data_IF_326904606511
#
_entry.id   IF_326904606511
#
_cell.length_a   1.000
_cell.length_b   1.000
_cell.length_c   1.000
_cell.angle_alpha   90.00
_cell.angle_beta   90.00
_cell.angle_gamma   90.00
#
_symmetry.space_group_name_H-M   'P 1'
#
loop_
_entity.id
_entity.type
_entity.pdbx_description
1 polymer ?
#
# COMPACT_ATOMS: atom_id res chain seq x y z
N UNK A 1 18.37 -5.48 -25.68
CA UNK A 1 17.09 -6.45 -25.46
C UNK A 1 17.46 -7.05 -23.95
N UNK A 2 16.18 -6.57 -22.94
CA UNK A 2 15.98 -6.92 -21.52
C UNK A 2 15.52 -8.71 -21.91
N UNK A 3 15.91 -9.72 -21.30
CA UNK A 3 15.83 -10.88 -21.15
C UNK A 3 14.47 -10.68 -20.23
N UNK A 4 12.86 -10.49 -21.32
CA UNK A 4 11.73 -11.31 -20.67
C UNK A 4 11.70 -12.07 -19.71
N UNK A 5 11.11 -11.33 -18.83
CA UNK A 5 11.08 -13.09 -17.14
C UNK A 5 10.12 -14.21 -17.96
N UNK A 6 10.84 -15.40 -18.21
CA UNK A 6 10.66 -16.65 -18.69
C UNK A 6 9.07 -17.09 -17.41
N UNK A 7 9.37 -16.82 -16.69
CA UNK A 7 8.35 -16.75 -15.10
C UNK A 7 8.74 -16.12 -13.87
N UNK A 8 7.80 -15.17 -13.63
CA UNK A 8 7.33 -13.96 -12.72
C UNK A 8 8.04 -15.00 -11.16
N UNK A 9 7.26 -16.11 -11.44
CA UNK A 9 7.40 -16.44 -10.06
C UNK A 9 8.30 -17.59 -9.60
N UNK A 10 9.10 -17.39 -10.70
CA UNK A 10 10.28 -18.71 -10.37
C UNK A 10 11.40 -18.36 -9.17
N UNK A 11 11.94 -18.81 -8.52
CA UNK A 11 12.60 -17.84 -6.92
C UNK A 11 13.95 -18.97 -7.15
N UNK A 12 14.90 -18.59 -6.92
CA UNK A 12 16.27 -19.64 -6.90
C UNK A 12 16.30 -20.73 -5.44
N UNK A 13 17.02 -21.07 -5.48
CA UNK A 13 17.56 -22.33 -4.26
C UNK A 13 17.94 -21.19 -2.92
N UNK A 14 19.08 -20.24 -3.27
CA UNK A 14 19.41 -19.34 -2.20
C UNK A 14 18.48 -18.46 -2.05
N UNK A 15 17.58 -17.99 -2.47
CA UNK A 15 16.58 -16.72 -2.42
C UNK A 15 15.50 -17.56 -1.42
N UNK A 16 15.44 -18.56 -1.75
CA UNK A 16 14.25 -19.60 -0.86
C UNK A 16 14.65 -20.26 0.70
N UNK A 17 16.31 -20.27 0.50
CA UNK A 17 16.68 -20.31 2.13
C UNK A 17 17.06 -19.22 2.56
N UNK A 18 17.14 -18.27 1.82
CA UNK A 18 17.76 -16.62 2.54
C UNK A 18 15.91 -16.36 3.13
N UNK A 19 14.83 -16.75 2.61
CA UNK A 19 13.94 -16.56 3.77
C UNK A 19 12.63 -17.68 4.22
N UNK A 20 13.81 -18.83 4.16
CA UNK A 20 12.93 -19.69 5.26
C UNK A 20 12.67 -19.17 6.54
N UNK A 21 13.12 -18.46 7.27
CA UNK A 21 12.45 -18.13 8.58
C UNK A 21 10.96 -17.59 8.42
N UNK A 22 11.27 -16.48 7.28
CA UNK A 22 9.76 -16.08 7.30
C UNK A 22 8.67 -16.59 6.76
N UNK A 23 8.94 -18.14 6.60
CA UNK A 23 8.15 -18.58 5.31
C UNK A 23 7.62 -19.45 6.42
N UNK A 24 7.60 -19.69 7.72
CA UNK A 24 7.14 -21.01 8.51
C UNK A 24 5.72 -20.97 8.97
N UNK A 25 4.70 -19.90 8.47
CA UNK A 25 3.09 -20.11 8.61
C UNK A 25 2.67 -20.46 8.00
N UNK A 26 1.48 -20.03 7.71
CA UNK A 26 -0.31 -20.54 7.01
C UNK A 26 0.31 -19.28 6.02
N UNK A 27 0.56 -19.42 4.79
CA UNK A 27 0.37 -18.40 3.46
C UNK A 27 -0.81 -18.89 2.63
N UNK A 28 -1.15 -18.07 2.24
CA UNK A 28 -2.51 -17.82 1.51
C UNK A 28 -2.01 -17.81 -0.10
N UNK A 29 -2.77 -18.79 -1.07
CA UNK A 29 -2.67 -18.91 -2.55
C UNK A 29 -3.65 -18.53 -2.93
N UNK A 30 -3.16 -17.47 -3.98
CA UNK A 30 -4.14 -16.02 -4.42
C UNK A 30 -4.33 -16.74 -6.19
N UNK A 31 -3.71 -17.94 -6.49
CA UNK A 31 -3.73 -18.29 -7.94
C UNK A 31 -5.04 -17.93 -8.68
N UNK A 32 -6.11 -18.99 -7.75
CA UNK A 32 -7.53 -18.69 -8.50
C UNK A 32 -7.83 -17.72 -8.50
N UNK A 33 -7.34 -16.13 -8.05
CA UNK A 33 -7.99 -15.16 -8.25
C UNK A 33 -7.47 -14.61 -9.20
N UNK A 34 -5.63 -14.91 -9.43
CA UNK A 34 -5.33 -14.47 -10.86
C UNK A 34 -5.55 -15.15 -11.70
N UNK A 35 -5.52 -16.41 -12.17
CA UNK A 35 -6.17 -17.10 -13.07
C UNK A 35 -7.80 -17.15 -13.55
N UNK A 36 -8.59 -16.23 -12.74
CA UNK A 36 -9.99 -16.11 -13.24
C UNK A 36 -9.85 -14.73 -13.66
N UNK A 37 -8.45 -13.93 -13.78
CA UNK A 37 -9.09 -12.69 -14.54
C UNK A 37 -8.84 -12.59 -15.74
N UNK A 38 -10.09 -12.32 -16.61
CA UNK A 38 -10.40 -11.84 -18.16
C UNK A 38 -9.06 -11.82 -19.01
N UNK A 39 -8.00 -11.74 -19.99
CA UNK A 39 -7.23 -11.42 -20.11
C UNK A 39 -7.28 -10.08 -21.32
N UNK A 40 -8.28 -10.49 -22.11
CA UNK A 40 -9.32 -9.53 -23.07
C UNK A 40 -9.67 -8.12 -22.39
N UNK A 41 -10.84 -8.45 -21.30
CA UNK A 41 -10.81 -7.08 -20.18
C UNK A 41 -9.51 -6.11 -20.15
N UNK A 42 -8.20 -7.48 -19.22
CA UNK A 42 -7.54 -6.55 -18.63
C UNK A 42 -6.69 -5.83 -20.25
N UNK A 43 -6.53 -6.48 -20.78
CA UNK A 43 -5.71 -5.71 -22.21
C UNK A 43 -6.53 -4.37 -22.52
N UNK A 44 -7.69 -4.51 -22.72
CA UNK A 44 -8.66 -3.42 -23.11
C UNK A 44 -8.48 -1.83 -21.56
N UNK A 45 -8.39 -2.33 -20.54
CA UNK A 45 -8.26 -1.77 -19.42
C UNK A 45 -6.37 -0.85 -19.66
N UNK A 46 -5.98 -1.79 -19.49
CA UNK A 46 -4.34 -1.41 -20.12
C UNK A 46 -4.36 -0.41 -21.35
N UNK A 47 -4.58 -0.86 -22.32
CA UNK A 47 -4.66 -0.07 -23.49
C UNK A 47 -5.10 1.45 -23.64
N UNK A 48 -6.39 1.83 -22.55
CA UNK A 48 -6.98 3.00 -22.40
C UNK A 48 -6.20 3.27 -21.12
N UNK A 49 -5.23 2.66 -20.35
CA UNK A 49 -4.90 3.42 -18.93
C UNK A 49 -3.32 3.93 -18.67
N UNK A 50 -2.81 3.34 -20.26
CA UNK A 50 -1.29 3.50 -20.91
C UNK A 50 -0.86 4.84 -20.80
N UNK A 51 -0.10 5.27 -19.55
CA UNK A 51 0.75 6.70 -19.71
C UNK A 51 1.99 6.84 -20.20
N UNK A 52 2.88 7.30 -20.11
CA UNK A 52 4.08 7.89 -20.42
C UNK A 52 3.97 8.53 -19.52
N UNK A 53 5.44 8.18 -18.77
CA UNK A 53 6.36 9.43 -17.60
C UNK A 53 6.95 10.04 -18.41
N UNK A 54 7.14 11.42 -18.17
CA UNK A 54 7.24 12.55 -18.05
C UNK A 54 8.79 12.24 -18.94
N UNK A 55 9.88 11.63 -18.32
CA UNK A 55 11.44 11.40 -19.05
C UNK A 55 12.10 10.35 -18.18
N UNK A 56 13.27 10.03 -18.56
CA UNK A 56 14.15 9.32 -18.05
C UNK A 56 14.14 9.33 -16.19
N UNK A 57 14.31 10.15 -16.20
CA UNK A 57 14.47 10.83 -14.30
C UNK A 57 13.01 10.03 -13.87
N UNK A 58 11.99 9.85 -14.28
CA UNK A 58 10.75 9.42 -13.50
C UNK A 58 10.99 7.91 -13.19
N UNK A 59 11.63 7.41 -14.03
CA UNK A 59 12.07 5.68 -13.86
C UNK A 59 12.36 5.31 -12.75
N UNK A 60 13.52 5.67 -12.19
CA UNK A 60 13.50 5.48 -10.96
C UNK A 60 13.20 5.49 -9.40
N UNK A 61 11.23 6.29 -9.99
CA UNK A 61 11.11 7.23 -8.95
C UNK A 61 9.66 6.30 -8.52
N UNK A 62 9.00 5.32 -9.28
CA UNK A 62 8.59 4.64 -8.88
C UNK A 62 8.18 3.01 -9.42
N UNK A 63 7.46 1.99 -8.96
CA UNK A 63 7.50 0.73 -9.17
C UNK A 63 6.26 0.04 -9.34
N UNK A 64 4.81 0.34 -7.92
CA UNK A 64 3.98 -0.20 -7.91
C UNK A 64 3.30 0.45 -6.44
N UNK A 65 2.05 0.69 -7.14
CA UNK A 65 0.84 1.47 -6.20
C UNK A 65 -0.37 0.17 -6.47
N UNK A 66 -1.09 -0.05 -5.48
CA UNK A 66 -2.30 -0.07 -5.54
C UNK A 66 -3.37 0.59 -5.11
N UNK A 67 -4.05 1.26 -5.83
CA UNK A 67 -5.58 2.47 -5.25
C UNK A 67 -6.60 1.56 -4.90
N UNK A 68 -6.77 2.21 -3.66
CA UNK A 68 -8.28 1.62 -3.12
C UNK A 68 -9.18 2.18 -3.61
N UNK A 69 -10.06 2.30 -3.86
CA UNK A 69 -11.25 3.00 -4.23
C UNK A 69 -12.80 2.60 -3.82
N UNK A 70 -13.26 3.38 -3.10
CA UNK A 70 -14.38 3.03 -2.63
C UNK A 70 -15.48 3.56 -4.25
N UNK A 71 -16.57 2.87 -4.35
CA UNK A 71 -17.57 2.77 -5.39
C UNK A 71 -18.97 3.42 -4.04
N UNK A 72 -19.33 4.68 -4.70
CA UNK A 72 -20.53 5.69 -4.17
C UNK A 72 -21.52 5.28 -5.33
N UNK A 73 -23.30 5.43 -4.79
CA UNK A 73 -23.71 5.24 -5.84
C UNK A 73 -24.59 6.40 -5.36
N UNK A 74 -25.07 7.81 -6.25
CA UNK A 74 -26.03 8.60 -6.53
C UNK A 74 -26.77 8.36 -7.58
N UNK A 75 -28.18 8.86 -7.63
CA UNK A 75 -29.48 9.01 -8.89
C UNK A 75 -28.92 7.77 -9.71
N UNK A 76 -28.48 6.73 -9.71
CA UNK A 76 -28.29 5.34 -10.43
C UNK A 76 -27.07 5.66 -11.20
N UNK A 77 -26.05 6.41 -10.68
CA UNK A 77 -24.96 6.45 -11.41
C UNK A 77 -23.74 6.58 -10.61
N UNK A 78 -22.39 5.34 -10.93
CA UNK A 78 -21.37 5.26 -10.00
C UNK A 78 -20.47 6.34 -9.84
N UNK A 79 -19.70 6.55 -8.54
CA UNK A 79 -18.37 7.32 -8.90
C UNK A 79 -17.49 6.70 -7.74
N UNK A 80 -16.35 6.94 -7.89
CA UNK A 80 -15.47 6.35 -7.47
C UNK A 80 -14.26 7.19 -7.47
N UNK A 81 -14.06 6.85 -5.70
CA UNK A 81 -13.21 7.86 -4.74
C UNK A 81 -12.51 6.77 -4.61
N UNK A 82 -10.61 7.46 -5.08
CA UNK A 82 -9.86 6.95 -3.98
C UNK A 82 -9.43 7.03 -3.03
N UNK A 83 -9.22 6.45 -1.90
CA UNK A 83 -9.39 6.57 -0.60
C UNK A 83 -7.12 6.14 -0.23
N UNK A 84 -7.14 5.82 -0.95
CA UNK A 84 -5.48 4.91 -0.48
C UNK A 84 -4.76 4.82 -1.77
N UNK A 85 -3.34 4.88 -1.58
CA UNK A 85 -2.31 4.95 -2.46
C UNK A 85 -1.49 3.53 -2.51
N UNK A 86 -1.37 3.47 -1.26
CA UNK A 86 -0.85 1.93 -0.37
C UNK A 86 1.03 1.62 -0.85
N UNK A 87 1.28 2.21 -1.87
CA UNK A 87 3.03 2.27 -2.28
C UNK A 87 3.44 0.86 -2.74
N UNK A 88 4.57 0.19 -2.56
CA UNK A 88 5.13 -0.84 -3.01
C UNK A 88 5.05 -2.39 -1.71
N UNK A 89 4.61 -1.17 -0.42
CA UNK A 89 3.78 -2.18 0.30
C UNK A 89 2.94 -3.17 -0.29
N UNK A 90 2.49 -3.22 -1.38
CA UNK A 90 1.16 -3.70 -1.74
C UNK A 90 1.16 -5.64 -1.09
N UNK A 91 0.01 -6.25 -0.85
CA UNK A 91 -0.38 -7.10 -0.38
C UNK A 91 -1.50 -7.50 -2.06
N UNK A 92 -1.13 -8.84 -2.85
CA UNK A 92 -1.80 -9.03 -3.81
C UNK A 92 -1.20 -9.40 -5.14
N UNK A 93 0.00 -8.58 -5.10
CA UNK A 93 1.10 -8.86 -6.35
C UNK A 93 0.58 -9.77 -6.93
N UNK A 94 0.25 -10.96 -6.44
CA UNK A 94 -0.19 -12.54 -6.71
C UNK A 94 -1.73 -12.40 -7.22
N UNK A 95 -2.28 -11.79 -7.66
CA UNK A 95 -3.79 -11.47 -7.89
C UNK A 95 -3.58 -10.64 -9.33
N UNK A 96 -2.58 -10.17 -9.86
CA UNK A 96 -2.02 -9.92 -11.27
C UNK A 96 -1.87 -10.91 -11.93
N UNK A 97 -1.75 -10.86 -13.32
CA UNK A 97 -1.53 -11.36 -14.49
C UNK A 97 0.17 -11.56 -14.80
N UNK A 98 0.40 -12.96 -14.90
CA UNK A 98 2.29 -12.69 -15.22
C UNK A 98 2.94 -12.10 -15.75
N UNK A 99 2.55 -10.83 -16.74
CA UNK A 99 3.62 -10.38 -17.18
C UNK A 99 2.92 -9.15 -16.74
N UNK A 100 2.08 -8.38 -15.85
CA UNK A 100 2.00 -7.48 -14.92
C UNK A 100 2.91 -7.49 -13.87
N UNK A 101 3.15 -8.49 -13.04
CA UNK A 101 4.11 -9.65 -12.24
C UNK A 101 5.51 -9.11 -12.67
N UNK A 102 5.79 -9.47 -14.44
CA UNK A 102 6.76 -9.37 -14.23
C UNK A 102 7.56 -8.31 -14.32
N UNK A 103 6.53 -6.95 -15.14
CA UNK A 103 7.21 -5.71 -15.21
C UNK A 103 7.20 -5.17 -13.81
N UNK A 104 6.40 -5.66 -12.83
CA UNK A 104 6.88 -5.17 -11.42
C UNK A 104 8.49 -5.15 -10.86
N UNK A 105 8.43 -6.94 -11.47
CA UNK A 105 9.25 -7.00 -10.73
C UNK A 105 11.27 -6.87 -11.53
N UNK A 106 10.67 -6.56 -12.98
CA UNK A 106 11.88 -6.22 -13.54
C UNK A 106 12.31 -4.85 -13.48
N UNK A 107 11.51 -3.88 -12.59
CA UNK A 107 11.48 -2.63 -11.56
C UNK A 107 12.55 -2.60 -10.60
N UNK A 108 12.23 -4.09 -10.28
CA UNK A 108 13.31 -4.32 -9.00
C UNK A 108 14.35 -4.70 -9.44
N UNK A 109 14.44 -5.00 -10.22
CA UNK A 109 16.11 -5.97 -11.19
C UNK A 109 16.91 -4.62 -11.36
N UNK A 110 15.93 -3.52 -12.19
CA UNK A 110 16.95 -2.60 -12.92
C UNK A 110 17.18 -1.87 -11.55
N UNK A 111 16.40 -1.22 -10.92
CA UNK A 111 16.94 -0.86 -9.50
C UNK A 111 18.31 -1.25 -9.36
N UNK A 112 18.50 -2.44 -8.87
CA UNK A 112 19.53 -3.40 -8.29
C UNK A 112 20.72 -2.84 -9.00
N UNK A 113 20.45 -3.57 -10.56
CA UNK A 113 21.17 -3.43 -11.41
C UNK A 113 22.18 -2.35 -11.95
N UNK A 114 21.49 -1.03 -11.23
CA UNK A 114 21.92 0.63 -11.62
C UNK A 114 21.95 1.14 -10.42
N UNK A 115 22.51 0.21 -9.24
CA UNK A 115 22.53 0.96 -7.62
C UNK A 115 23.88 1.34 -7.76
N UNK A 116 24.57 2.08 -7.48
CA UNK A 116 25.74 2.60 -7.62
C UNK A 116 26.74 1.60 -6.55
N UNK A 117 27.83 1.44 -7.36
CA UNK A 117 28.83 0.19 -6.23
C UNK A 117 30.02 1.05 -5.94
N UNK A 118 29.72 2.30 -5.67
CA UNK A 118 31.57 2.83 -5.43
C UNK A 118 31.60 3.12 -4.04
N UNK A 119 32.12 2.24 -3.72
CA UNK A 119 32.22 2.06 -1.80
C UNK A 119 31.58 0.95 -1.39
N UNK A 120 30.66 0.97 -0.74
CA UNK A 120 30.43 0.43 0.88
C UNK A 120 29.35 -0.57 -0.04
N UNK A 121 29.38 -1.87 -0.28
CA UNK A 121 27.97 -3.08 -1.26
C UNK A 121 26.47 -2.50 -0.33
N UNK A 122 25.75 -2.46 -0.98
CA UNK A 122 23.98 -2.10 -1.14
C UNK A 122 23.56 -2.79 -0.30
N UNK A 123 22.79 -2.24 1.24
CA UNK A 123 22.00 -3.24 1.94
C UNK A 123 20.32 -2.85 2.09
N UNK A 124 19.65 -3.59 1.07
CA UNK A 124 18.35 -3.27 1.04
C UNK A 124 17.26 -4.06 1.81
N UNK A 125 16.89 -3.25 2.75
CA UNK A 125 15.96 -3.88 3.42
C UNK A 125 14.70 -4.45 3.00
N UNK A 126 13.95 -5.16 2.76
CA UNK A 126 12.84 -5.45 2.33
C UNK A 126 11.44 -6.17 3.29
N UNK A 127 10.89 -4.83 3.61
CA UNK A 127 9.73 -4.82 4.73
C UNK A 127 8.64 -5.78 4.53
N UNK A 128 8.06 -6.35 5.62
CA UNK A 128 6.69 -6.39 5.68
C UNK A 128 5.81 -5.85 6.96
N UNK A 129 4.45 -5.97 6.91
CA UNK A 129 3.83 -5.63 8.02
C UNK A 129 3.35 -6.84 8.59
N UNK A 130 3.01 -7.23 9.60
CA UNK A 130 2.33 -8.20 10.38
C UNK A 130 3.05 -8.55 11.75
N UNK A 131 3.85 -7.89 12.46
CA UNK A 131 4.52 -7.87 13.64
C UNK A 131 4.22 -6.62 14.13
N UNK A 132 3.19 -5.56 14.26
CA UNK A 132 3.02 -4.14 14.25
C UNK A 132 2.20 -4.82 16.60
N UNK A 133 1.62 -6.16 17.01
CA UNK A 133 1.65 -6.58 18.04
C UNK A 133 2.73 -7.51 18.19
N UNK A 134 3.39 -7.48 19.48
CA UNK A 134 3.73 -8.18 20.58
C UNK A 134 3.43 -9.38 21.00
N UNK A 135 1.94 -9.30 21.58
CA UNK A 135 1.24 -9.91 22.29
C UNK A 135 0.40 -10.96 21.38
N UNK A 136 -0.06 -10.35 20.33
CA UNK A 136 -0.62 -11.17 19.35
C UNK A 136 -0.43 -11.30 17.69
N UNK A 137 0.88 -11.52 17.38
CA UNK A 137 1.52 -11.16 16.19
C UNK A 137 0.35 -11.70 15.44
N UNK A 138 0.46 -11.02 14.09
CA UNK A 138 0.01 -11.56 12.78
C UNK A 138 0.29 -11.54 11.37
N UNK A 139 1.02 -12.58 11.65
CA UNK A 139 2.44 -12.97 10.16
C UNK A 139 1.96 -12.68 9.20
N UNK A 140 2.27 -11.79 7.95
CA UNK A 140 1.52 -11.87 6.98
C UNK A 140 1.66 -13.00 6.02
N UNK A 141 0.14 -13.43 5.83
CA UNK A 141 0.09 -14.58 4.80
C UNK A 141 0.47 -14.67 3.13
N UNK A 142 1.02 -13.11 3.22
CA UNK A 142 1.57 -12.79 1.59
C UNK A 142 2.63 -12.15 1.82
N UNK A 143 3.75 -12.96 2.68
CA UNK A 143 4.81 -12.37 2.39
C UNK A 143 5.88 -13.19 1.53
N UNK A 144 5.70 -14.12 0.75
CA UNK A 144 5.95 -14.64 -0.16
C UNK A 144 6.28 -13.93 -1.23
N UNK A 145 4.82 -13.19 -1.36
CA UNK A 145 5.33 -11.82 -2.34
C UNK A 145 6.15 -10.94 -2.31
N UNK A 146 7.10 -11.01 -1.06
CA UNK A 146 8.40 -10.02 -0.40
C UNK A 146 9.64 -10.76 -1.15
N UNK A 147 9.32 -12.53 -1.15
CA UNK A 147 10.75 -13.12 -1.52
C UNK A 147 10.70 -12.88 -3.01
N UNK A 148 9.40 -12.63 -3.85
CA UNK A 148 9.40 -12.71 -5.13
C UNK A 148 9.98 -10.62 -5.51
N UNK A 149 10.31 -9.98 -4.65
CA UNK A 149 11.09 -8.86 -4.62
C UNK A 149 12.40 -9.02 -4.05
N UNK A 150 12.61 -10.02 -3.24
CA UNK A 150 13.81 -9.96 -2.90
C UNK A 150 14.88 -10.87 -3.94
N UNK A 151 14.46 -12.20 -4.95
CA UNK A 151 14.83 -12.80 -6.12
C UNK A 151 15.05 -11.37 -7.45
N UNK A 152 14.14 -11.08 -7.14
CA UNK A 152 14.35 -9.66 -8.18
C UNK A 152 15.57 -8.18 -8.38
N UNK A 153 15.19 -8.45 -7.10
CA UNK A 153 16.89 -7.34 -7.01
C UNK A 153 17.71 -8.37 -6.71
N UNK A 154 17.60 -9.26 -6.25
CA UNK A 154 19.07 -10.64 -6.29
C UNK A 154 19.47 -10.28 -7.63
N UNK A 155 18.76 -11.14 -9.21
CA UNK A 155 18.78 -11.10 -10.42
C UNK A 155 19.10 -9.90 -10.75
N UNK A 156 18.98 -8.55 -10.51
CA UNK A 156 19.40 -7.04 -10.99
C UNK A 156 21.21 -7.18 -10.16
N UNK A 157 21.36 -7.68 -9.10
CA UNK A 157 22.98 -7.42 -8.63
C UNK A 157 23.66 -8.74 -8.97
N UNK A 158 23.07 -9.80 -10.06
CA UNK A 158 24.07 -10.91 -10.82
C UNK A 158 24.13 -10.72 -11.68
N UNK A 159 23.07 -10.04 -13.00
CA UNK A 159 23.35 -9.10 -14.04
C UNK A 159 24.25 -8.11 -13.85
N UNK A 160 23.99 -7.03 -13.27
CA UNK A 160 25.61 -6.53 -13.02
C UNK A 160 26.67 -6.78 -12.68
N UNK A 161 26.85 -8.34 -12.49
CA UNK A 161 27.83 -8.95 -11.76
C UNK A 161 28.50 -9.40 -10.43
N UNK A 162 27.63 -8.61 -9.72
CA UNK A 162 27.79 -9.61 -7.71
C UNK A 162 27.63 -10.83 -7.61
N UNK A 163 27.43 -11.15 -6.37
CA UNK A 163 27.32 -11.88 -5.93
C UNK A 163 26.15 -11.90 -4.76
N UNK A 164 25.18 -11.55 -4.96
CA UNK A 164 24.59 -11.12 -3.82
C UNK A 164 23.81 -12.17 -2.77
N UNK A 165 23.62 -11.48 -2.07
CA UNK A 165 23.15 -12.79 -0.28
C UNK A 165 21.34 -11.93 -0.10
N UNK A 166 20.78 -13.01 0.09
CA UNK A 166 19.68 -13.00 0.77
C UNK A 166 19.10 -13.63 2.06
N UNK A 167 18.63 -12.64 2.90
CA UNK A 167 18.92 -13.16 4.35
C UNK A 167 17.58 -12.62 5.01
N UNK A 168 17.13 -13.23 6.01
CA UNK A 168 16.00 -12.30 6.89
C UNK A 168 16.61 -11.82 8.30
N UNK A 169 15.81 -11.01 8.91
CA UNK A 169 16.47 -10.13 9.76
C UNK A 169 16.72 -11.00 11.19
N UNK A 170 16.33 -12.10 11.59
CA UNK A 170 16.29 -12.94 12.03
C UNK A 170 17.95 -13.87 12.27
N UNK A 171 18.22 -14.01 10.60
CA UNK A 171 19.33 -14.52 10.78
C UNK A 171 20.42 -13.71 10.84
N UNK A 172 20.34 -12.57 10.48
CA UNK A 172 21.42 -11.59 10.50
C UNK A 172 21.41 -11.23 11.80
N UNK A 173 20.38 -10.95 12.75
CA UNK A 173 20.55 -11.32 14.35
C UNK A 173 21.42 -11.74 15.22
N UNK A 174 21.32 -13.23 14.31
CA UNK A 174 21.71 -14.74 15.07
C UNK A 174 23.21 -14.54 14.86
N UNK A 175 23.67 -14.09 13.54
CA UNK A 175 25.01 -14.38 12.91
C UNK A 175 25.29 -12.83 12.25
N UNK A 176 25.01 -12.08 12.91
CA UNK A 176 25.77 -10.49 12.23
C UNK A 176 26.89 -9.78 11.14
N UNK A 177 28.13 -11.19 11.85
CA UNK A 177 28.63 -11.19 10.77
C UNK A 177 28.69 -11.73 9.67
N UNK A 178 27.78 -11.96 8.94
CA UNK A 178 27.54 -12.90 7.99
C UNK A 178 26.82 -11.68 6.34
N UNK A 179 26.48 -10.59 7.22
CA UNK A 179 26.01 -9.13 6.47
C UNK A 179 26.99 -8.12 6.20
N UNK A 180 28.39 -8.61 6.94
CA UNK A 180 29.71 -7.75 6.99
C UNK A 180 30.62 -8.15 5.99
N UNK A 181 30.22 -8.69 4.59
CA UNK A 181 30.81 -9.14 3.82
C UNK A 181 30.95 -8.45 3.04
N UNK A 182 31.65 -7.97 1.74
CA UNK A 182 31.75 -7.41 0.78
C UNK A 182 30.94 -7.85 -0.10
N UNK A 183 29.40 -7.68 -0.24
CA UNK A 183 28.64 -8.68 -1.45
C UNK A 183 27.01 -7.31 -0.93
N UNK A 184 26.91 -7.26 -2.01
CA UNK A 184 25.06 -6.68 -2.04
C UNK A 184 24.28 -7.76 -0.89
N UNK A 185 23.67 -7.38 -0.03
CA UNK A 185 22.69 -8.09 0.97
C UNK A 185 21.15 -7.32 0.67
N UNK A 186 20.09 -8.32 0.21
CA UNK A 186 18.83 -8.33 0.48
C UNK A 186 18.49 -8.83 1.78
N UNK A 187 17.90 -8.20 2.57
CA UNK A 187 17.27 -8.41 3.74
C UNK A 187 15.83 -8.25 4.48
N UNK A 188 14.80 -9.32 4.17
CA UNK A 188 13.45 -9.87 4.18
C UNK A 188 13.22 -9.68 6.31
N UNK A 189 11.83 -8.90 5.99
CA UNK A 189 11.88 -8.98 7.64
C UNK A 189 10.54 -8.12 7.53
N UNK A 190 9.92 -8.01 9.01
CA UNK A 190 8.67 -7.07 9.47
C UNK A 190 9.30 -6.17 9.93
N UNK A 191 8.60 -4.62 9.51
CA UNK A 191 8.90 -3.33 9.57
C UNK A 191 9.32 -3.28 11.24
N UNK A 192 8.78 -3.57 12.29
CA UNK A 192 8.84 -3.49 13.16
C UNK A 192 10.53 -4.23 13.87
N UNK A 193 10.99 -5.48 13.16
CA UNK A 193 12.03 -5.80 13.76
C UNK A 193 12.83 -4.72 13.06
N UNK A 194 12.91 -4.50 11.51
CA UNK A 194 13.74 -3.59 11.06
C UNK A 194 14.12 -2.12 11.56
N UNK A 195 12.92 -1.52 12.21
CA UNK A 195 13.02 -0.35 13.12
C UNK A 195 13.45 -0.61 14.75
N UNK A 196 13.42 -1.48 15.51
CA UNK A 196 14.35 -1.67 16.31
C UNK A 196 15.73 -1.87 16.44
N UNK A 197 16.21 -2.63 15.57
CA UNK A 197 17.47 -2.63 14.57
C UNK A 197 18.44 -1.57 14.09
N UNK A 198 17.56 -0.24 13.49
CA UNK A 198 17.83 0.37 12.87
C UNK A 198 18.83 2.04 13.41
N UNK A 199 19.90 1.93 13.56
CA UNK A 199 19.97 3.37 14.34
C UNK A 199 21.11 4.35 13.21
N UNK A 200 20.42 5.67 13.21
CA UNK A 200 20.98 6.90 12.01
C UNK A 200 22.35 7.63 13.32
N UNK A 201 23.62 7.46 12.30
CA UNK A 201 24.44 8.24 12.62
C UNK A 201 24.52 10.01 12.57
N UNK A 202 25.54 10.12 12.54
CA UNK A 202 25.39 12.38 12.48
C UNK A 202 25.50 12.59 10.95
N UNK A 203 25.74 12.18 9.91
CA UNK A 203 25.11 12.10 8.71
C UNK A 203 23.51 11.92 8.23
N UNK A 204 23.09 11.22 9.11
CA UNK A 204 21.35 10.83 9.04
C UNK A 204 21.96 9.41 8.29
N UNK A 205 22.78 8.39 7.85
CA UNK A 205 22.57 7.18 7.40
C UNK A 205 22.13 6.25 8.16
N UNK A 206 21.80 5.15 7.80
CA UNK A 206 20.97 4.09 8.48
C UNK A 206 22.03 3.22 8.57
N UNK A 207 21.93 2.57 9.68
CA UNK A 207 22.67 1.45 9.93
C UNK A 207 21.94 0.27 10.35
N UNK A 208 22.59 -1.09 10.11
CA UNK A 208 21.69 -2.10 10.70
C UNK A 208 22.45 -3.36 10.98
N UNK A 209 22.82 -3.63 12.22
CA UNK A 209 24.02 -4.42 12.82
C UNK A 209 25.68 -3.94 12.35
N UNK A 210 25.96 -3.03 12.16
CA UNK A 210 26.78 -2.51 11.73
C UNK A 210 27.45 -2.32 9.96
N UNK A 211 26.19 -2.33 9.61
CA UNK A 211 26.09 -2.35 8.38
C UNK A 211 25.59 -0.92 7.57
N UNK A 212 26.09 -0.44 6.71
CA UNK A 212 24.78 1.19 6.14
C UNK A 212 23.61 0.39 5.48
N UNK A 213 22.55 0.75 6.02
CA UNK A 213 21.68 0.39 4.89
C UNK A 213 20.94 1.31 3.88
N UNK A 214 21.21 0.99 3.03
CA UNK A 214 21.19 1.87 1.80
C UNK A 214 19.98 1.79 1.06
N UNK A 215 19.12 1.33 1.32
CA UNK A 215 17.22 1.21 0.32
C UNK A 215 16.53 0.55 1.56
N UNK A 216 15.32 0.52 0.90
CA UNK A 216 14.73 -0.16 1.60
C UNK A 216 13.04 0.18 0.64
N UNK A 217 12.27 -1.31 1.00
CA UNK A 217 11.11 -1.46 0.37
C UNK A 217 10.16 -1.54 1.40
N UNK A 218 8.84 -1.02 0.94
CA UNK A 218 7.71 -1.15 1.83
C UNK A 218 7.17 0.83 2.04
N UNK A 219 6.18 1.17 1.81
CA UNK A 219 6.32 2.47 1.14
C UNK A 219 5.48 3.17 2.75
N UNK A 220 4.99 2.59 3.59
CA UNK A 220 4.84 2.76 5.16
C UNK A 220 6.29 2.86 5.99
N UNK A 221 6.91 1.26 5.58
CA UNK A 221 8.34 1.54 6.20
C UNK A 221 9.17 2.22 6.10
N UNK A 222 8.85 3.05 4.75
CA UNK A 222 9.99 3.92 4.58
C UNK A 222 9.44 5.92 5.14
N UNK A 223 7.73 5.73 5.56
CA UNK A 223 7.41 7.00 6.37
C UNK A 223 8.08 6.68 8.06
N UNK A 224 7.88 5.17 8.67
CA UNK A 224 8.10 5.22 9.74
C UNK A 224 9.62 5.34 9.82
N UNK A 225 10.31 4.81 9.26
CA UNK A 225 11.99 5.30 9.15
C UNK A 225 11.85 6.87 9.11
N UNK A 226 11.51 7.78 8.49
CA UNK A 226 11.50 9.03 9.01
C UNK A 226 10.61 9.40 9.88
N UNK A 227 10.03 9.20 10.35
CA UNK A 227 9.22 9.15 11.79
C UNK A 227 10.01 9.11 13.24
N UNK A 228 10.71 7.52 13.03
CA UNK A 228 11.87 7.30 14.02
C UNK A 228 12.88 8.10 14.16
N UNK A 229 13.85 8.38 12.64
CA UNK A 229 15.24 8.65 12.07
C UNK A 229 14.65 10.10 11.79
N UNK A 230 14.09 11.51 12.24
CA UNK A 230 13.87 12.59 11.52
C UNK A 230 15.08 13.18 10.74
N UNK A 231 15.94 13.01 11.12
CA UNK A 231 17.28 13.85 10.47
C UNK A 231 18.27 12.56 9.20
N UNK A 232 17.17 11.42 8.85
CA UNK A 232 17.95 10.76 7.85
C UNK A 232 18.00 11.41 6.60
N UNK A 233 18.93 11.01 5.92
CA UNK A 233 19.62 11.23 5.04
C UNK A 233 18.49 10.63 3.53
N UNK A 234 17.72 10.87 3.27
CA UNK A 234 17.06 10.29 2.24
C UNK A 234 17.95 10.19 0.83
N UNK A 235 18.95 11.29 0.42
CA UNK A 235 19.93 11.16 -0.33
C UNK A 235 20.61 10.36 -0.53
N UNK A 236 20.74 9.68 0.37
CA UNK A 236 21.92 8.27 0.88
C UNK A 236 20.69 6.78 0.58
N UNK A 237 19.27 7.36 1.10
CA UNK A 237 18.41 6.18 1.34
C UNK A 237 17.59 5.60 0.01
N UNK A 238 18.16 5.03 -0.40
CA UNK A 238 17.14 4.25 -2.07
C UNK A 238 16.04 3.88 -1.62
N UNK A 239 14.86 4.41 -1.66
CA UNK A 239 13.53 4.04 -1.64
C UNK A 239 12.74 3.15 -3.03
N UNK A 240 12.03 2.30 -3.10
CA UNK A 240 11.93 1.33 -3.81
C UNK A 240 10.27 2.28 -4.96
N UNK A 241 9.75 3.05 -4.30
CA UNK A 241 9.02 4.53 -4.77
C UNK A 241 8.95 5.63 -4.16
N UNK A 242 9.57 6.62 -4.18
CA UNK A 242 10.08 7.60 -4.36
C UNK A 242 8.86 8.46 -3.68
N UNK A 243 7.90 8.22 -3.92
CA UNK A 243 6.58 8.88 -3.75
C UNK A 243 5.91 8.26 -2.27
N UNK A 244 6.90 7.44 -1.58
CA UNK A 244 6.23 6.98 -0.44
C UNK A 244 5.45 7.53 0.43
N UNK A 245 5.46 8.92 0.89
CA UNK A 245 4.55 9.81 1.86
C UNK A 245 3.42 9.80 1.12
N UNK A 246 2.75 9.99 -0.10
CA UNK A 246 1.67 9.26 -0.82
C UNK A 246 1.23 8.23 -0.71
N UNK A 247 2.05 7.20 -0.95
CA UNK A 247 1.85 5.92 -0.62
C UNK A 247 1.33 5.77 1.06
N UNK A 248 1.56 6.35 1.85
CA UNK A 248 1.24 5.65 2.97
C UNK A 248 1.14 6.48 4.19
N UNK A 249 0.46 8.44 3.47
CA UNK A 249 0.24 9.24 4.12
C UNK A 249 -1.13 9.34 3.43
N UNK A 250 -2.50 9.06 4.29
CA UNK A 250 -3.46 9.65 3.46
C UNK A 250 -4.05 10.64 3.16
N UNK A 251 -3.45 11.67 4.07
CA UNK A 251 -3.90 12.91 3.93
C UNK A 251 -2.79 13.37 2.63
N UNK A 252 -1.63 13.40 2.43
CA UNK A 252 -1.01 13.49 1.80
C UNK A 252 -1.44 13.16 0.08
N UNK A 253 -1.74 11.56 0.15
CA UNK A 253 -2.16 11.44 -1.02
C UNK A 253 -3.71 11.46 -1.36
N UNK A 254 -4.57 12.31 -0.22
CA UNK A 254 -5.61 13.36 -0.89
C UNK A 254 -5.46 14.80 -0.86
N UNK A 255 -4.20 15.30 -0.60
CA UNK A 255 -4.34 16.77 -1.18
C UNK A 255 -3.68 16.74 -2.58
N UNK A 256 -2.89 15.52 -3.31
CA UNK A 256 -2.70 15.77 -4.43
C UNK A 256 -3.49 15.04 -5.52
N UNK A 257 -4.61 14.36 -4.96
CA UNK A 257 -5.55 13.80 -5.40
C UNK A 257 -6.34 14.91 -6.02
N UNK A 258 -6.59 15.63 -5.01
CA UNK A 258 -7.32 16.73 -4.96
C UNK A 258 -6.96 17.92 -5.49
N UNK A 259 -5.49 18.33 -5.79
CA UNK A 259 -4.84 18.99 -6.82
C UNK A 259 -4.68 18.64 -8.68
N UNK A 260 -4.99 17.42 -8.61
CA UNK A 260 -4.70 16.50 -9.78
C UNK A 260 -6.07 17.10 -10.60
N UNK A 261 -7.47 16.77 -9.57
CA UNK A 261 -8.55 16.98 -9.71
C UNK A 261 -9.18 18.77 -10.07
N UNK A 262 -8.24 19.31 -9.42
CA UNK A 262 -8.59 20.98 -9.39
C UNK A 262 -8.29 21.08 -11.03
N UNK A 263 -6.86 20.75 -11.51
CA UNK A 263 -6.35 20.35 -13.14
C UNK A 263 -7.00 19.92 -14.00
N UNK A 264 -7.87 18.65 -13.50
CA UNK A 264 -8.23 18.02 -15.02
C UNK A 264 -9.21 17.51 -14.22
N UNK A 265 -10.31 18.34 -13.82
CA UNK A 265 -12.37 17.72 -13.19
C UNK A 265 -12.30 16.39 -14.14
N UNK A 266 -12.87 15.43 -13.24
CA UNK A 266 -13.38 14.21 -13.65
C UNK A 266 -14.68 14.11 -13.55
N UNK A 267 -15.57 13.20 -14.57
CA UNK A 267 -16.93 12.70 -13.92
C UNK A 267 -17.77 11.77 -13.18
N UNK A 268 -16.09 11.55 -13.52
CA UNK A 268 -16.06 9.53 -12.50
C UNK A 268 -15.82 10.32 -11.11
N UNK A 269 -15.41 10.86 -10.23
CA UNK A 269 -15.18 11.20 -9.24
C UNK A 269 -14.93 12.85 -8.56
N UNK A 270 -14.88 12.71 -7.13
CA UNK A 270 -14.79 14.28 -7.07
C UNK A 270 -13.71 14.40 -6.09
N UNK A 271 -12.92 15.82 -5.61
CA UNK A 271 -12.34 15.88 -4.44
C UNK A 271 -12.54 15.33 -3.44
N UNK A 272 -12.04 14.69 -2.31
CA UNK A 272 -12.16 14.39 -1.08
C UNK A 272 -12.06 15.51 0.17
N UNK A 273 -12.78 15.48 1.02
CA UNK A 273 -12.76 16.66 1.89
C UNK A 273 -12.32 15.93 2.84
N UNK A 274 -10.99 16.83 3.94
CA UNK A 274 -10.73 16.51 4.67
C UNK A 274 -9.74 17.52 5.68
N UNK A 275 -9.61 17.21 6.80
CA UNK A 275 -8.86 18.15 7.91
C UNK A 275 -7.94 17.35 8.66
N UNK A 276 -6.91 18.06 8.82
CA UNK A 276 -5.80 17.26 9.46
C UNK A 276 -5.61 17.91 11.23
N UNK A 277 -5.56 16.78 11.96
CA UNK A 277 -5.69 16.79 13.76
C UNK A 277 -4.44 16.55 14.09
N UNK A 278 -3.36 17.65 14.65
CA UNK A 278 -2.23 16.92 15.35
C UNK A 278 -2.41 16.99 16.28
N UNK A 279 -3.22 16.79 16.96
CA UNK A 279 -3.09 16.29 18.54
C UNK A 279 -4.93 15.94 18.86
N UNK A 280 -4.94 15.20 20.39
CA UNK A 280 -6.37 15.16 20.42
C UNK A 280 -7.23 15.81 20.93
N UNK A 281 -7.12 17.44 21.15
CA UNK A 281 -8.09 18.60 21.34
C UNK A 281 -8.70 18.43 20.01
N UNK A 282 -7.72 19.05 19.19
CA UNK A 282 -7.81 19.54 17.46
C UNK A 282 -8.76 17.65 17.05
N UNK A 283 -8.23 16.87 17.04
CA UNK A 283 -9.39 15.78 16.68
C UNK A 283 -10.41 15.40 17.30
N UNK A 284 -11.11 15.78 18.22
CA UNK A 284 -11.65 16.18 19.03
C UNK A 284 -12.92 16.96 18.35
N UNK A 285 -12.38 18.24 18.81
CA UNK A 285 -13.21 19.37 17.51
C UNK A 285 -13.60 19.74 16.85
N UNK A 286 -12.42 18.60 16.06
CA UNK A 286 -13.23 18.81 14.28
C UNK A 286 -14.17 17.72 14.00
N UNK A 287 -14.17 16.44 14.68
CA UNK A 287 -15.05 15.18 14.43
C UNK A 287 -16.43 16.15 14.89
N UNK A 288 -16.29 16.91 16.13
CA UNK A 288 -17.71 17.24 16.82
C UNK A 288 -17.95 18.77 16.10
N UNK A 289 -17.45 19.37 15.49
CA UNK A 289 -17.23 20.27 14.41
C UNK A 289 -17.97 19.80 12.64
N UNK A 290 -17.63 19.01 12.71
CA UNK A 290 -17.91 18.25 11.43
C UNK A 290 -20.08 17.41 11.42
N UNK A 291 -19.92 17.03 12.80
CA UNK A 291 -21.28 16.46 12.76
C UNK A 291 -22.24 17.73 13.19
N UNK A 292 -21.89 18.65 14.14
CA UNK A 292 -22.74 19.70 14.22
C UNK A 292 -23.02 20.40 12.69
N UNK A 293 -22.59 20.21 12.17
CA UNK A 293 -22.61 20.91 10.54
C UNK A 293 -23.28 19.81 9.75
N UNK A 294 -24.09 18.66 10.32
CA UNK A 294 -24.47 17.16 9.84
C UNK A 294 -23.90 16.67 9.03
N UNK A 295 -22.24 16.61 8.77
CA UNK A 295 -21.17 15.97 7.95
C UNK A 295 -21.24 14.54 8.70
N UNK A 296 -20.81 13.58 8.08
CA UNK A 296 -20.71 12.34 8.72
C UNK A 296 -19.02 12.28 8.44
N UNK A 297 -18.51 11.56 9.67
CA UNK A 297 -16.88 11.94 9.66
C UNK A 297 -16.17 10.51 9.72
N UNK A 298 -15.00 10.41 9.04
CA UNK A 298 -13.95 9.35 9.18
C UNK A 298 -12.95 9.78 9.90
N UNK A 299 -12.55 8.98 11.03
CA UNK A 299 -10.95 9.26 11.22
C UNK A 299 -9.96 8.19 11.00
N UNK A 300 -9.02 8.70 10.58
CA UNK A 300 -7.76 7.79 9.97
C UNK A 300 -6.06 7.76 10.25
N UNK A 301 -5.81 6.81 11.04
CA UNK A 301 -4.25 7.55 11.45
C UNK A 301 -3.24 7.81 10.50
N UNK A 302 -2.10 8.10 10.85
CA UNK A 302 -1.42 8.14 9.83
C UNK A 302 0.07 6.55 9.82
N UNK A 303 0.22 6.41 9.09
CA UNK A 303 1.42 5.31 9.19
C UNK A 303 1.13 4.18 10.00
N UNK A 304 -0.20 3.91 9.76
CA UNK A 304 -0.96 2.32 10.69
C UNK A 304 -1.19 1.41 9.15
N UNK A 305 -1.96 0.22 9.34
CA UNK A 305 -2.10 -0.33 8.65
C UNK A 305 -3.33 -1.60 8.98
N UNK A 306 -4.13 -2.38 9.03
CA UNK A 306 -5.19 -3.71 8.73
C UNK A 306 -6.12 -2.74 9.62
N UNK A 307 -6.29 -1.57 9.26
CA UNK A 307 -7.84 -0.38 9.86
C UNK A 307 -7.15 0.18 11.27
N UNK A 308 -6.56 -0.26 11.92
CA UNK A 308 -6.11 0.00 12.96
C UNK A 308 -6.29 1.41 13.10
N UNK A 309 -7.07 1.75 14.20
CA UNK A 309 -7.67 3.46 14.72
C UNK A 309 -8.27 3.67 13.54
N UNK A 310 -9.26 3.36 12.30
CA UNK A 310 -9.87 3.80 11.53
C UNK A 310 -11.30 3.54 12.30
N UNK A 311 -11.96 4.61 12.30
CA UNK A 311 -13.46 5.02 13.20
C UNK A 311 -14.49 5.79 12.48
N UNK A 312 -15.48 5.66 12.60
CA UNK A 312 -16.45 6.33 12.29
C UNK A 312 -17.84 6.85 12.64
N UNK A 313 -17.97 8.38 12.02
CA UNK A 313 -18.75 8.58 13.16
C UNK A 313 -20.13 9.15 12.06
N UNK A 314 -20.87 8.73 12.60
CA UNK A 314 -22.32 8.60 11.36
C UNK A 314 -23.84 9.72 11.80
N UNK A 315 -23.49 10.03 13.32
CA UNK A 315 -24.57 10.52 13.84
C UNK A 315 -24.83 11.82 14.69
N UNK A 316 -25.03 13.25 14.23
CA UNK A 316 -24.85 14.23 14.90
C UNK A 316 -25.40 14.00 16.59
N UNK A 317 -26.37 13.00 16.36
CA UNK A 317 -27.17 12.60 18.23
C UNK A 317 -26.12 12.15 18.59
N UNK A 318 -25.18 11.34 18.17
CA UNK A 318 -24.48 10.16 18.81
C UNK A 318 -23.91 11.07 20.36
N UNK A 319 -23.62 10.76 21.59
CA UNK A 319 -23.09 11.58 23.22
C UNK A 319 -21.48 12.13 22.46
N UNK A 320 -21.57 13.09 23.18
CA UNK A 320 -20.04 13.50 22.87
C UNK A 320 -19.53 12.65 23.42
N UNK A 321 -19.35 12.17 24.90
CA UNK A 321 -18.70 11.67 25.41
C UNK A 321 -18.54 10.02 24.71
N UNK A 322 -19.03 9.36 24.62
CA UNK A 322 -19.17 8.15 23.19
C UNK A 322 -18.25 8.50 21.71
N UNK A 323 -18.35 9.76 21.54
CA UNK A 323 -17.63 10.01 20.43
C UNK A 323 -16.13 10.04 21.14
N UNK A 324 -15.75 10.91 22.19
CA UNK A 324 -14.38 11.06 22.86
C UNK A 324 -13.75 9.85 22.93
N UNK A 325 -14.64 8.84 24.03
CA UNK A 325 -14.17 7.40 24.15
C UNK A 325 -13.82 6.41 23.03
N UNK A 326 -14.29 6.88 21.74
CA UNK A 326 -13.58 6.10 20.66
C UNK A 326 -12.43 6.59 20.02
N UNK A 327 -12.60 7.89 20.09
CA UNK A 327 -11.07 8.84 19.44
C UNK A 327 -10.25 8.33 20.33
N UNK A 328 -10.72 8.38 21.94
CA UNK A 328 -9.59 7.97 22.56
C UNK A 328 -8.97 6.06 22.61
N UNK A 329 -10.08 5.42 22.55
CA UNK A 329 -9.72 4.04 22.64
C UNK A 329 -9.00 4.18 20.96
N UNK A 330 -9.06 4.74 19.90
CA UNK A 330 -8.56 4.43 18.47
C UNK A 330 -7.06 5.24 19.15
N UNK A 331 -6.59 6.34 19.59
CA UNK A 331 -5.49 6.77 19.96
C UNK A 331 -4.16 5.67 20.44
N UNK A 332 -5.09 4.94 21.69
CA UNK A 332 -4.57 3.83 22.60
C UNK A 332 -4.02 2.64 21.88
N UNK A 333 -5.17 2.34 21.10
CA UNK A 333 -4.56 1.15 20.10
C UNK A 333 -3.43 1.70 18.52
N UNK A 334 -3.10 2.94 18.73
CA UNK A 334 -2.44 3.19 17.65
C UNK A 334 -1.06 3.21 18.65
N UNK A 335 -1.38 3.44 19.51
CA UNK A 335 0.22 3.83 20.48
C UNK A 335 0.59 2.50 20.58
N UNK A 336 -0.40 1.58 20.96
CA UNK A 336 -0.03 0.01 21.61
C UNK A 336 0.63 -0.77 20.71
N UNK A 337 0.02 -0.63 19.63
CA UNK A 337 0.31 -1.61 18.67
C UNK A 337 1.57 -0.79 17.47
N UNK A 338 1.66 0.15 17.60
CA UNK A 338 2.81 0.68 16.68
C UNK A 338 3.81 1.63 17.28
N UNK A 339 3.97 1.97 18.81
CA UNK A 339 4.95 2.54 19.72
C UNK A 339 5.14 3.93 19.41
N UNK A 340 3.30 4.68 18.92
CA UNK A 340 3.49 5.86 18.53
C UNK A 340 3.06 6.41 19.84
N UNK A 341 3.84 7.19 20.22
CA UNK A 341 3.26 7.75 22.10
C UNK A 341 2.06 9.18 21.70
N UNK A 342 1.76 8.92 22.34
CA UNK A 342 0.10 9.79 22.24
C UNK A 342 -1.07 9.51 20.69
N UNK A 343 -0.50 8.35 20.55
CA UNK A 343 -0.74 7.68 19.14
C UNK A 343 -0.33 8.48 17.60
N UNK A 344 -0.92 7.66 17.00
CA UNK A 344 -0.44 7.38 15.40
C UNK A 344 -0.73 8.93 14.98
N UNK A 345 -0.48 10.11 15.55
CA UNK A 345 -0.62 11.57 14.69
C UNK A 345 0.26 12.00 14.03
N UNK A 346 0.26 13.27 13.39
CA UNK A 346 -1.47 13.56 13.06
C UNK A 346 -2.46 12.73 12.46
N UNK A 347 -3.76 12.81 12.92
CA UNK A 347 -5.20 12.09 12.10
C UNK A 347 -5.69 12.66 11.01
N UNK A 348 -6.33 11.93 10.05
CA UNK A 348 -6.96 12.60 9.01
C UNK A 348 -8.18 12.51 9.44
N UNK A 349 -9.21 13.34 9.52
CA UNK A 349 -10.60 13.43 9.54
C UNK A 349 -10.93 13.55 8.25
N UNK A 350 -11.77 12.87 7.59
CA UNK A 350 -12.63 13.27 6.52
C UNK A 350 -13.54 12.53 5.67
N UNK A 351 -14.60 13.19 5.07
CA UNK A 351 -15.82 12.69 4.75
C UNK A 351 -16.06 11.21 5.03
N UNK A 352 -17.19 10.58 5.21
CA UNK A 352 -17.70 8.91 5.38
C UNK A 352 -18.58 9.39 3.41
N UNK A 353 -17.60 8.40 3.03
CA UNK A 353 -18.30 8.09 1.47
C UNK A 353 -19.16 7.06 1.25
N UNK A 354 -20.24 7.06 1.58
CA UNK A 354 -21.23 5.64 1.90
C UNK A 354 -21.04 4.56 0.77
N UNK A 355 -20.36 3.68 0.40
CA UNK A 355 -19.81 2.56 -0.47
C UNK A 355 -20.82 2.09 -0.76
N UNK A 356 -21.47 1.80 -2.09
CA UNK A 356 -22.48 0.42 -2.70
C UNK A 356 -22.21 -0.72 -1.61
N UNK A 357 -23.27 -0.99 -2.16
CA UNK A 357 -23.67 -2.84 -1.37
C UNK A 357 -24.00 -3.78 -3.22
N UNK A 358 -23.58 -4.99 -2.73
CA UNK A 358 -24.00 -5.97 -3.69
C UNK A 358 -25.16 -6.21 -3.19
N UNK A 359 -26.04 -6.05 -4.71
CA UNK A 359 -28.04 -5.76 -4.67
C UNK A 359 -28.21 -7.17 -4.89
N UNK A 360 -27.31 -8.28 -5.87
CA UNK A 360 -27.96 -9.40 -6.43
C UNK A 360 -28.74 -10.38 -5.25
N UNK A 361 -29.99 -10.20 -5.03
CA UNK A 361 -30.90 -11.18 -4.25
C UNK A 361 -30.35 -12.66 -4.47
N UNK A 362 -30.15 -13.70 -3.33
CA UNK A 362 -29.55 -15.05 -3.61
C UNK A 362 -27.78 -15.08 -3.57
N UNK A 363 -27.04 -14.31 -4.04
CA UNK A 363 -25.73 -14.13 -4.19
C UNK A 363 -25.44 -14.29 -2.51
N UNK A 364 -23.99 -14.88 -2.30
CA UNK A 364 -23.85 -14.86 -0.80
C UNK A 364 -22.84 -13.82 -0.18
N UNK A 365 -22.76 -13.11 -0.92
CA UNK A 365 -22.31 -11.61 -0.48
C UNK A 365 -23.10 -10.39 -0.67
N UNK A 366 -24.72 -11.19 -0.72
CA UNK A 366 -25.95 -9.67 -1.13
C UNK A 366 -25.75 -9.08 0.36
N UNK A 367 -25.95 -7.67 0.09
CA UNK A 367 -25.87 -6.19 1.10
C UNK A 367 -25.05 -5.83 1.48
N UNK A 368 -23.64 -6.99 1.42
CA UNK A 368 -22.40 -6.76 2.12
C UNK A 368 -21.85 -5.29 0.90
N UNK A 369 -21.25 -4.22 2.09
CA UNK A 369 -20.65 -2.81 1.21
C UNK A 369 -19.18 -3.41 0.56
N UNK A 370 -18.57 -2.82 -0.64
CA UNK A 370 -17.10 -3.26 -1.32
C UNK A 370 -16.70 -1.88 -1.53
N UNK A 371 -15.42 -2.36 -2.08
CA UNK A 371 -14.43 -1.29 -3.18
C UNK A 371 -13.70 -2.06 -3.57
N UNK A 372 -12.90 -1.42 -4.70
CA UNK A 372 -11.96 -2.13 -6.09
C UNK A 372 -10.84 -1.47 -5.90
N UNK A 373 -10.04 -2.22 -5.76
CA UNK A 373 -8.80 -2.13 -6.01
C UNK A 373 -8.04 -2.26 -7.96
N UNK A 374 -7.27 -1.02 -7.53
CA UNK A 374 -6.54 -0.63 -9.22
C UNK A 374 -4.98 -0.29 -8.94
N UNK A 375 -4.45 -1.01 -9.45
CA UNK A 375 -3.11 -1.61 -9.10
C UNK A 375 -2.38 -0.69 -10.36
N UNK A 376 -1.81 0.38 -10.17
CA UNK A 376 -1.16 1.29 -10.77
C UNK A 376 0.68 0.60 -10.99
N UNK A 377 1.00 0.40 -12.21
CA UNK A 377 2.67 -0.12 -11.67
C UNK A 377 3.27 0.13 -13.68
N UNK A 378 5.16 0.54 -13.21
CA UNK A 378 5.62 0.63 -14.41
C UNK A 378 5.87 -0.57 -15.27
N UNK A 379 5.56 -0.06 -16.48
CA UNK A 379 6.43 -0.98 -17.18
C UNK A 379 7.70 -0.53 -18.39
N UNK A 380 8.34 -0.03 -18.13
CA UNK A 380 9.56 0.27 -18.60
C UNK A 380 9.39 2.14 -18.63
N UNK A 381 9.15 2.59 -19.83
CA UNK A 381 9.08 3.62 -19.70
C UNK A 381 7.62 4.60 -19.69
N UNK A 382 6.20 3.50 -19.05
CA UNK A 382 4.72 3.70 -19.30
C UNK A 382 4.82 3.02 -17.76
N UNK A 383 3.24 4.02 -17.51
CA UNK A 383 2.45 4.07 -15.99
C UNK A 383 1.61 2.44 -16.85
N UNK A 384 0.92 1.74 -16.62
CA UNK A 384 -0.13 0.96 -16.85
C UNK A 384 -0.82 0.90 -15.25
N UNK A 385 -1.85 0.60 -15.62
CA UNK A 385 -3.20 0.21 -14.74
C UNK A 385 -3.75 -1.35 -14.94
N UNK A 386 -3.67 -2.22 -13.88
CA UNK A 386 -4.44 -3.36 -13.60
C UNK A 386 -5.69 -3.67 -12.43
N UNK A 387 -6.92 -3.42 -12.88
CA UNK A 387 -7.95 -3.64 -11.97
C UNK A 387 -7.87 -4.63 -11.22
N UNK A 388 -7.40 -4.82 -10.39
CA UNK A 388 -6.62 -6.17 -9.47
C UNK A 388 -8.17 -7.03 -8.98
N UNK A 389 -8.75 -6.55 -7.99
CA UNK A 389 -9.79 -7.13 -6.98
C UNK A 389 -10.59 -6.07 -6.53
N UNK A 390 -12.36 -6.96 -6.36
CA UNK A 390 -13.68 -6.40 -5.16
C UNK A 390 -12.71 -6.79 -4.15
N UNK A 391 -12.76 -5.73 -2.77
CA UNK A 391 -12.88 -6.14 -1.27
C UNK A 391 -14.08 -5.68 -0.84
N UNK A 392 -14.82 -7.26 0.05
CA UNK A 392 -15.43 -7.13 0.37
C UNK A 392 -16.23 -7.18 2.20
N UNK A 393 -16.68 -6.30 2.78
CA UNK A 393 -16.93 -5.96 3.51
C UNK A 393 -17.40 -7.70 4.36
N UNK A 394 -16.77 -7.89 5.94
CA UNK A 394 -16.94 -9.35 6.21
C UNK A 394 -18.33 -9.72 6.75
N UNK A 395 -19.01 -8.33 7.02
CA UNK A 395 -20.18 -7.95 7.70
C UNK A 395 -21.51 -7.55 6.68
N UNK A 396 -22.28 -7.79 6.60
CA UNK A 396 -23.94 -7.29 5.79
C UNK A 396 -23.72 -6.41 6.27
N UNK A 397 -24.34 -4.73 5.68
CA UNK A 397 -24.53 -3.46 5.85
C UNK A 397 -25.99 -3.25 6.49
N UNK A 398 -26.68 -2.48 7.20
CA UNK A 398 -27.85 -2.65 7.61
C UNK A 398 -27.35 -0.77 8.08
N UNK A 399 -28.00 0.14 7.48
CA UNK A 399 -28.36 1.48 7.19
C UNK A 399 -28.15 2.09 8.73
N UNK A 400 -29.36 1.60 9.21
CA UNK A 400 -30.03 1.83 10.73
C UNK A 400 -28.91 1.04 12.02
N UNK A 401 -28.11 0.35 11.34
CA UNK A 401 -27.12 -0.43 12.91
C UNK A 401 -26.26 -0.78 11.93
N UNK A 402 -24.78 0.12 11.38
CA UNK A 402 -23.92 -0.15 10.88
C UNK A 402 -22.60 -0.36 11.65
N UNK A 403 -22.11 -1.39 11.69
CA UNK A 403 -20.89 -2.11 12.36
C UNK A 403 -19.93 -1.97 11.57
N UNK A 404 -18.72 -1.58 12.49
CA UNK A 404 -17.36 -1.03 11.99
C UNK A 404 -17.00 -2.30 11.06
N UNK A 405 -17.47 -3.40 10.90
CA UNK A 405 -16.82 -4.87 10.01
C UNK A 405 -17.72 -4.27 8.87
N UNK A 406 -18.70 -4.11 8.45
CA UNK A 406 -19.81 -3.66 7.24
C UNK A 406 -19.33 -2.42 6.76
N UNK A 407 -18.83 -1.57 7.44
CA UNK A 407 -17.97 -0.13 6.89
C UNK A 407 -16.52 -0.51 6.58
N UNK A 408 -15.62 -1.50 6.53
CA UNK A 408 -14.47 -1.11 6.09
C UNK A 408 -14.53 -2.58 5.62
N UNK A 409 -13.76 -2.03 4.45
CA UNK A 409 -13.53 -3.46 3.46
C UNK A 409 -12.39 -3.75 3.44
N UNK A 410 -10.96 -4.29 4.31
CA UNK A 410 -10.30 -4.42 4.81
C UNK A 410 -10.29 -5.91 4.65
N UNK A 411 -9.63 -6.74 4.07
CA UNK A 411 -9.27 -8.03 3.59
C UNK A 411 -8.56 -8.90 4.32
N UNK A 412 -7.79 -8.19 5.17
CA UNK A 412 -6.93 -8.60 6.40
C UNK A 412 -7.85 -8.43 7.59
N UNK A 413 -8.87 -7.03 7.83
CA UNK A 413 -9.44 -6.87 9.00
C UNK A 413 -10.27 -8.16 8.85
N UNK A 414 -10.91 -8.62 7.53
CA UNK A 414 -12.15 -8.97 7.62
C UNK A 414 -11.62 -10.59 7.90
N UNK A 415 -10.71 -11.18 7.46
CA UNK A 415 -10.62 -12.96 7.62
C UNK A 415 -9.81 -12.71 8.57
N UNK A 416 -9.59 -12.02 9.77
CA UNK A 416 -9.03 -11.78 11.05
C UNK A 416 -10.00 -12.14 12.14
N UNK A 417 -11.07 -11.27 11.76
CA UNK A 417 -12.49 -11.19 12.40
C UNK A 417 -13.43 -12.58 12.22
N UNK A 418 -13.55 -12.56 10.69
CA UNK A 418 -14.01 -14.01 10.53
C UNK A 418 -13.65 -15.81 10.88
N UNK A 419 -11.91 -15.29 11.11
CA UNK A 419 -11.12 -16.78 11.30
C UNK A 419 -10.95 -17.66 9.90
N UNK A 420 -11.49 -16.79 8.29
CA UNK A 420 -11.33 -17.41 6.95
C UNK A 420 -10.25 -16.67 6.23
N UNK A 421 -9.65 -17.46 5.29
CA UNK A 421 -9.22 -17.52 4.22
C UNK A 421 -9.74 -15.52 3.86
N UNK A 422 -8.61 -14.84 3.34
CA UNK A 422 -8.48 -13.53 2.57
C UNK A 422 -9.18 -13.73 1.36
N UNK A 423 -9.11 -14.54 0.57
CA UNK A 423 -10.29 -14.93 -0.25
C UNK A 423 -11.14 -15.40 -0.67
N UNK A 424 -12.33 -15.34 0.28
CA UNK A 424 -13.02 -15.18 0.88
C UNK A 424 -13.84 -13.56 0.85
N UNK A 425 -12.99 -13.49 1.18
CA UNK A 425 -13.38 -11.76 1.11
C UNK A 425 -12.94 -10.48 -0.22
N UNK A 426 -12.96 -11.84 -1.14
CA UNK A 426 -12.31 -10.74 -2.34
C UNK A 426 -12.82 -11.45 -3.83
N UNK A 427 -12.36 -10.85 -4.73
CA UNK A 427 -13.40 -11.21 -5.88
C UNK A 427 -12.41 -10.68 -7.51
N UNK A 428 -11.75 -11.25 -8.03
CA UNK A 428 -11.48 -10.82 -9.51
C UNK A 428 -11.97 -10.02 -10.32
N UNK A 429 -11.28 -8.59 -10.70
CA UNK A 429 -12.03 -7.73 -11.14
C UNK A 429 -12.33 -7.73 -12.54
N UNK A 430 -11.58 -7.92 -12.98
CA UNK A 430 -11.13 -8.28 -14.50
C UNK A 430 -12.16 -9.76 -14.92
N UNK A 431 -13.34 -9.83 -14.32
CA UNK A 431 -14.01 -11.24 -14.76
C UNK A 431 -15.97 -10.00 -14.75
N UNK A 432 -16.36 -10.69 -16.14
CA UNK A 432 -17.66 -10.39 -16.86
C UNK A 432 -18.62 -10.73 -15.42
N UNK A 433 -18.23 -11.92 -15.12
CA UNK A 433 -19.68 -12.13 -13.58
C UNK A 433 -19.30 -11.41 -12.60
N UNK A 434 -18.01 -10.56 -12.35
CA UNK A 434 -17.67 -9.61 -11.15
C UNK A 434 -18.44 -8.72 -11.64
N UNK A 435 -18.14 -7.94 -13.10
CA UNK A 435 -18.46 -6.94 -13.39
C UNK A 435 -20.74 -6.62 -13.45
N UNK A 436 -20.78 -7.84 -14.00
CA UNK A 436 -22.56 -7.85 -14.31
C UNK A 436 -23.04 -7.96 -12.86
N UNK A 437 -22.29 -8.70 -11.31
CA UNK A 437 -22.70 -8.75 -10.15
C UNK A 437 -22.53 -7.72 -9.50
N UNK A 438 -21.55 -6.46 -9.77
CA UNK A 438 -21.32 -4.68 -9.48
C UNK A 438 -22.10 -3.65 -10.31
N UNK A 439 -22.56 -3.96 -11.14
CA UNK A 439 -23.66 -3.43 -12.01
C UNK A 439 -22.44 -2.34 -13.04
N UNK A 440 -21.09 -2.99 -13.10
CA UNK A 440 -19.84 -2.30 -13.97
C UNK A 440 -19.85 -2.52 -14.61
N UNK A 441 -19.68 -1.70 -15.52
CA UNK A 441 -18.77 -2.03 -16.97
C UNK A 441 -17.43 -1.92 -17.29
N UNK A 442 -16.39 -2.66 -18.25
CA UNK A 442 -15.52 -2.42 -18.68
C UNK A 442 -15.09 -0.90 -18.82
N UNK A 443 -15.96 -0.12 -19.24
CA UNK A 443 -15.55 1.49 -19.80
C UNK A 443 -15.44 1.94 -18.21
N UNK A 444 -16.33 1.88 -17.15
CA UNK A 444 -15.61 2.07 -16.38
C UNK A 444 -14.88 1.99 -15.37
N UNK A 445 -14.48 0.73 -15.77
CA UNK A 445 -13.08 -0.16 -15.35
C UNK A 445 -11.69 0.79 -16.05
N UNK A 446 -11.80 0.97 -16.97
CA UNK A 446 -11.40 1.92 -18.09
C UNK A 446 -10.68 3.68 -17.81
N UNK A 447 -12.03 4.08 -17.00
CA UNK A 447 -12.26 5.40 -16.97
C UNK A 447 -11.32 5.44 -15.56
N UNK A 448 -11.67 5.03 -14.19
CA UNK A 448 -10.79 4.69 -13.16
C UNK A 448 -9.43 4.15 -13.17
N UNK A 449 -9.14 3.61 -14.43
CA UNK A 449 -7.66 3.23 -14.48
C UNK A 449 -6.99 4.20 -15.08
N UNK A 450 -7.73 5.04 -16.07
CA UNK A 450 -7.01 6.42 -16.70
C UNK A 450 -6.99 7.13 -15.30
N UNK A 451 -7.74 7.53 -14.46
CA UNK A 451 -7.58 8.32 -13.74
C UNK A 451 -6.40 8.03 -12.45
N UNK A 452 -6.63 6.52 -11.99
CA UNK A 452 -5.37 6.21 -11.24
C UNK A 452 -4.19 6.50 -11.70
N UNK A 453 -3.88 6.03 -13.36
CA UNK A 453 -2.68 6.55 -13.93
C UNK A 453 -2.01 7.59 -13.71
N UNK A 454 -3.75 8.56 -14.47
CA UNK A 454 -3.55 9.80 -14.33
C UNK A 454 -2.75 10.63 -13.00
N UNK A 455 -3.72 10.24 -11.52
CA UNK A 455 -2.91 10.61 -10.03
C UNK A 455 -1.19 10.21 -10.15
N UNK A 456 -1.17 9.09 -10.39
CA UNK A 456 0.21 8.63 -10.54
C UNK A 456 1.28 9.44 -11.11
N UNK A 457 0.93 9.59 -12.11
CA UNK A 457 2.11 10.42 -13.25
C UNK A 457 2.08 11.88 -12.48
N UNK A 458 1.05 12.69 -11.77
CA UNK A 458 0.88 13.83 -11.30
C UNK A 458 1.61 14.04 -10.20
N UNK A 459 1.88 12.80 -9.70
CA UNK A 459 2.24 12.23 -7.94
C UNK A 459 4.04 12.37 -8.39
N UNK A 460 4.59 11.59 -9.57
CA UNK A 460 5.64 11.73 -10.05
C UNK A 460 6.02 13.13 -10.60
N UNK A 461 4.96 13.58 -11.07
CA UNK A 461 5.71 15.36 -11.34
C UNK A 461 5.83 15.97 -10.36
N UNK A 462 5.05 15.87 -9.52
CA UNK A 462 5.26 16.58 -8.10
C UNK A 462 6.84 16.29 -7.48
N UNK A 463 6.64 15.21 -7.35
CA UNK A 463 7.93 14.53 -6.71
C UNK A 463 9.37 15.38 -7.40
N UNK A 464 9.53 15.69 -9.02
CA UNK A 464 10.51 15.86 -9.65
C UNK A 464 10.61 17.84 -9.22
N UNK A 465 8.88 17.88 -9.63
CA UNK A 465 8.90 20.22 -9.01
C UNK A 465 8.98 20.00 -8.12
N UNK A 466 8.38 19.83 -6.94
CA UNK A 466 8.09 19.93 -5.72
C UNK A 466 8.35 19.26 -4.68
N UNK A 467 9.65 18.59 -4.96
CA UNK A 467 10.15 17.34 -3.71
C UNK A 467 9.99 17.78 -2.06
N UNK A 468 9.48 18.66 -1.93
CA UNK A 468 9.68 19.32 -0.63
C UNK A 468 8.50 19.02 0.10
N UNK A 469 7.36 19.20 -0.63
CA UNK A 469 5.70 19.16 -0.58
C UNK A 469 5.62 17.60 -0.23
N UNK A 470 6.35 16.85 -0.78
CA UNK A 470 6.46 15.40 -0.30
C UNK A 470 7.57 15.06 0.54
N UNK A 471 7.82 15.85 1.44
CA UNK A 471 8.60 15.68 2.68
C UNK A 471 10.15 15.20 2.63
N UNK A 472 10.62 15.36 0.87
CA UNK A 472 11.54 14.84 0.49
C UNK A 472 12.51 15.99 0.38
N UNK A 473 14.03 15.91 0.61
CA UNK A 473 15.34 17.35 0.11
C UNK A 473 14.95 17.62 -1.52
N UNK A 474 15.21 18.57 -1.46
CA UNK A 474 15.27 19.42 -3.08
C UNK A 474 16.56 19.14 -3.41
N UNK A 475 16.02 18.20 -5.19
CA UNK A 475 17.07 17.54 -5.86
C UNK A 475 18.25 18.41 -5.93
#
# INVERSE_FOLDING_TARGET
MAQTYDDPFRVSLDTLIGASMVLGHRLEDRTSVRDSQDPEIVATVQQRSTRPLRGASQQRLFAVAPLDVLVTERDGRKAFHIIELNGAGIGGLTNLSADAVGAVLQTFQQVAATTPRDGTPPLIMVASSGLESEHQPRLNRLIYEKVLYAEALRRGYVEAGAVPMVNTVNQVREAPWEIQHDRPTIVLGYMKQFLRNLSEDDEGRLWMFGRQATGAVNDRFCLNIVHEHPSVDLGALQTMNRCFVAGADKSAGYALINDYLAGAPSRITSPTRFTLAHDRNQLIGTVLEWLAKGHRAVIKPRGTGLGHGIEFFLSANEPEARIIDRIDGSLTTTERFYGLTGGALPYTVCEFLDTATIRQEGHPMFGHKYEIRIVVYRDGTTLKAFPSIVKVSSQVYHEDSPTHLSLINNITASSSATLTAGVDHMMPLCRQSTLDLLDLTVDDLAAVSELATGVIGFVLDQLEDQPARLGLPTA
#
